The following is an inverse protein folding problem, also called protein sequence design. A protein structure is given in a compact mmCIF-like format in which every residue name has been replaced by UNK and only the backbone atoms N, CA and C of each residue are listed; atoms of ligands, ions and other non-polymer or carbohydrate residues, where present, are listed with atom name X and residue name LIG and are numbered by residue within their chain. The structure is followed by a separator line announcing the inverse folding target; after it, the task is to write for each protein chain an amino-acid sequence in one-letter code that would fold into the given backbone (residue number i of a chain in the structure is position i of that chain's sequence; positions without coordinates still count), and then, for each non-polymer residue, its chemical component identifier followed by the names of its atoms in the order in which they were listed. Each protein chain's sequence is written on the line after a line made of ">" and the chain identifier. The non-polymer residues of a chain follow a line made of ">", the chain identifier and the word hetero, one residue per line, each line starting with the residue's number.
data_IF_299483838536
#
_entry.id   IF_299483838536
#
_cell.length_a   1.000
_cell.length_b   1.000
_cell.length_c   1.000
_cell.angle_alpha   90.00
_cell.angle_beta   90.00
_cell.angle_gamma   90.00
#
_symmetry.space_group_name_H-M   'P 1'
#
loop_
_entity.id
_entity.type
_entity.pdbx_description
1 polymer ?
#
# COMPACT_ATOMS: atom_id res chain seq x y z
N UNK A 1 6.69 1.65 12.95
CA UNK A 1 6.84 1.84 14.74
C UNK A 1 5.34 2.63 15.60
N UNK A 2 5.05 3.86 14.12
CA UNK A 2 4.00 4.56 15.13
C UNK A 2 2.97 4.22 14.87
N UNK A 3 2.22 3.43 13.64
CA UNK A 3 1.27 2.83 12.90
C UNK A 3 0.80 1.75 14.14
N UNK A 4 2.25 0.80 14.27
CA UNK A 4 1.47 -0.07 15.04
C UNK A 4 1.97 0.26 16.03
N UNK A 5 2.00 1.05 17.03
CA UNK A 5 1.35 1.71 18.53
C UNK A 5 0.07 2.15 17.99
N UNK A 6 -0.59 2.65 17.58
CA UNK A 6 -2.06 3.19 17.17
C UNK A 6 -3.03 2.31 16.83
N UNK A 7 -2.42 1.14 16.06
CA UNK A 7 -3.03 -0.28 15.81
C UNK A 7 -3.19 -0.85 17.68
N UNK A 8 -2.25 -1.41 18.51
CA UNK A 8 -2.13 -2.05 19.51
C UNK A 8 -3.27 -1.25 20.45
N UNK A 9 -3.12 0.37 20.21
CA UNK A 9 -3.97 1.27 20.96
C UNK A 9 -5.16 1.58 21.03
N UNK A 10 -5.74 0.72 19.79
CA UNK A 10 -7.19 0.87 19.38
C UNK A 10 -7.88 0.25 20.00
N UNK A 11 -9.00 0.24 20.52
CA UNK A 11 -9.81 -0.22 21.34
C UNK A 11 -10.88 -0.39 20.38
N UNK A 12 -10.93 -0.57 18.89
CA UNK A 12 -11.99 -0.86 18.70
C UNK A 12 -11.47 -1.24 16.88
N UNK A 13 -12.26 -1.96 15.73
CA UNK A 13 -11.65 -2.72 14.87
C UNK A 13 -11.10 -1.65 14.02
N UNK A 14 -9.82 -1.80 13.43
CA UNK A 14 -9.56 -1.00 12.53
C UNK A 14 -8.91 -1.57 10.84
N UNK A 15 -9.58 -0.80 9.79
CA UNK A 15 -9.10 -1.21 8.52
C UNK A 15 -7.87 0.07 8.30
N UNK A 16 -6.86 -0.87 7.75
CA UNK A 16 -5.71 0.11 6.91
C UNK A 16 -6.09 0.86 5.49
N UNK A 17 -5.50 1.79 5.00
CA UNK A 17 -5.75 2.10 3.60
C UNK A 17 -4.22 2.76 3.05
N UNK A 18 -3.25 1.93 2.68
CA UNK A 18 -2.42 2.56 1.90
C UNK A 18 -2.09 2.35 0.69
N UNK A 19 -1.18 4.09 0.13
CA UNK A 19 -1.08 4.07 -1.30
C UNK A 19 0.02 4.05 -1.65
N UNK A 20 0.50 3.38 -2.52
CA UNK A 20 2.02 3.40 -3.23
C UNK A 20 2.53 2.75 -2.36
N UNK A 21 3.81 2.63 -1.83
CA UNK A 21 4.44 2.37 -0.87
C UNK A 21 3.58 1.89 0.57
N UNK A 22 2.77 2.98 0.39
CA UNK A 22 2.11 2.69 1.89
C UNK A 22 1.10 1.49 2.18
N UNK A 23 1.19 0.82 0.32
CA UNK A 23 0.03 -0.22 0.29
C UNK A 23 1.19 -1.35 0.63
N UNK A 24 2.30 -1.00 0.47
CA UNK A 24 3.29 -2.11 0.86
C UNK A 24 2.92 -2.33 2.54
N UNK A 25 3.59 -1.73 2.83
CA UNK A 25 3.25 -1.10 4.59
C UNK A 25 1.95 -1.72 5.44
N UNK A 26 1.09 -0.85 4.57
CA UNK A 26 0.01 -1.82 4.95
C UNK A 26 -0.28 -3.33 4.74
N UNK A 27 0.00 -3.70 3.75
CA UNK A 27 0.09 -5.61 3.86
C UNK A 27 0.89 -5.92 4.68
N UNK A 28 1.67 -5.53 5.23
CA UNK A 28 2.66 -6.20 6.27
C UNK A 28 2.33 -6.46 7.35
N UNK A 29 0.98 -4.96 7.95
CA UNK A 29 0.99 -4.32 8.97
C UNK A 29 -0.69 -5.20 9.32
N UNK A 30 -1.13 -5.42 8.25
CA UNK A 30 -2.61 -6.09 8.08
C UNK A 30 -2.26 -7.54 8.41
N UNK A 31 -1.23 -8.49 8.13
CA UNK A 31 -1.01 -9.73 7.95
C UNK A 31 -0.21 -9.74 9.46
N UNK A 32 0.40 -8.58 10.13
CA UNK A 32 0.94 -9.15 11.06
C UNK A 32 -0.13 -8.88 12.56
N UNK A 33 -1.35 -8.22 12.31
CA UNK A 33 -2.04 -8.07 13.38
C UNK A 33 -3.52 -8.74 12.79
N UNK A 34 -4.01 -9.14 11.66
CA UNK A 34 -5.23 -10.03 11.12
C UNK A 34 -5.81 -8.84 10.68
N UNK A 35 -6.15 -8.10 9.94
CA UNK A 35 -6.72 -6.76 9.52
C UNK A 35 -6.72 -6.53 8.05
N UNK A 36 -7.64 -5.80 7.99
CA UNK A 36 -8.31 -5.64 6.05
C UNK A 36 -7.60 -4.59 6.04
N UNK A 37 -7.34 -3.94 4.84
CA UNK A 37 -7.22 -3.01 3.93
C UNK A 37 -7.50 -2.88 2.87
N UNK A 38 -7.59 -1.35 2.39
CA UNK A 38 -7.44 -1.02 1.29
C UNK A 38 -6.13 -0.38 0.52
N UNK A 39 -5.91 -0.99 -0.90
CA UNK A 39 -4.48 -0.88 -1.15
C UNK A 39 -4.78 -0.03 -2.49
N UNK A 40 -4.11 1.20 -2.67
CA UNK A 40 -4.80 1.99 -3.71
C UNK A 40 -2.91 2.44 -4.35
N UNK A 41 -3.48 1.65 -5.65
CA UNK A 41 -1.99 1.85 -6.47
C UNK A 41 -0.41 1.38 -5.95
N UNK A 42 -1.05 0.51 -5.05
CA UNK A 42 -0.15 -0.09 -3.91
C UNK A 42 2.06 -0.78 -4.99
N UNK A 43 2.45 -0.45 -4.34
CA UNK A 43 3.92 -0.90 -4.88
C UNK A 43 3.87 -2.35 -3.98
N UNK A 44 4.16 -3.35 -5.37
CA UNK A 44 4.35 -4.51 -5.21
C UNK A 44 5.49 -5.26 -5.25
N UNK A 45 6.19 -4.64 -3.84
CA UNK A 45 7.86 -4.86 -3.59
C UNK A 45 8.64 -5.84 -4.14
N UNK A 46 8.22 -7.40 -3.48
CA UNK A 46 8.56 -8.62 -4.75
C UNK A 46 8.94 -8.43 -6.09
N UNK A 47 8.18 -7.21 -6.73
CA UNK A 47 8.71 -6.86 -8.53
C UNK A 47 9.17 -5.93 -8.77
N UNK A 48 9.79 -5.54 -7.23
CA UNK A 48 10.87 -4.16 -7.67
C UNK A 48 12.23 -4.47 -6.98
N UNK A 49 13.20 -3.73 -7.68
CA UNK A 49 14.87 -3.69 -7.29
C UNK A 49 14.72 -2.72 -6.40
N UNK A 50 14.66 -3.06 -4.96
CA UNK A 50 14.69 -1.78 -3.92
C UNK A 50 15.65 -1.12 -4.77
N UNK A 51 16.76 -1.49 -4.56
CA UNK A 51 18.53 -0.45 -5.18
C UNK A 51 18.00 0.45 -5.71
N UNK A 52 16.93 0.70 -6.75
CA UNK A 52 16.65 1.52 -7.41
C UNK A 52 16.37 3.10 -6.68
N UNK A 53 15.81 2.93 -5.10
CA UNK A 53 15.86 3.97 -4.26
C UNK A 53 16.69 3.97 -3.72
N UNK A 54 17.87 3.61 -3.65
CA UNK A 54 18.76 3.95 -2.49
C UNK A 54 19.64 5.15 -3.34
N UNK A 55 19.81 6.03 -2.30
CA UNK A 55 19.94 7.87 -2.43
C UNK A 55 19.23 8.68 -1.75
N UNK A 56 19.51 9.84 -1.92
CA UNK A 56 18.77 11.33 -1.00
C UNK A 56 17.18 11.18 -1.54
N UNK A 57 16.57 11.38 -1.09
CA UNK A 57 15.61 11.45 -1.40
C UNK A 57 14.47 12.91 -0.59
N UNK A 58 13.55 13.58 -1.43
CA UNK A 58 12.95 14.59 -0.09
C UNK A 58 11.37 14.16 -0.01
N UNK A 59 11.06 14.66 1.04
CA UNK A 59 9.81 14.14 1.92
C UNK A 59 9.06 15.19 1.29
N UNK A 60 7.66 15.25 0.11
CA UNK A 60 6.54 16.13 -0.51
C UNK A 60 5.98 16.76 0.62
N UNK A 61 5.65 16.31 1.83
CA UNK A 61 4.76 16.75 2.65
C UNK A 61 5.62 17.89 3.53
N UNK A 62 6.86 17.24 4.07
CA UNK A 62 7.55 17.74 4.84
C UNK A 62 8.61 18.82 4.92
N UNK A 63 8.96 18.41 3.37
CA UNK A 63 10.25 19.11 2.70
C UNK A 63 11.84 18.41 3.66
N UNK A 64 11.65 17.52 4.28
CA UNK A 64 12.39 16.71 4.94
C UNK A 64 13.46 15.90 3.90
N UNK A 65 14.76 15.97 3.55
CA UNK A 65 15.63 14.90 3.55
C UNK A 65 16.02 13.73 4.21
N UNK A 66 15.77 12.97 3.31
CA UNK A 66 15.98 11.51 3.88
C UNK A 66 17.15 10.89 2.90
N UNK A 67 17.90 9.89 3.21
CA UNK A 67 18.74 8.47 2.66
C UNK A 67 18.14 7.45 2.96
N UNK A 68 17.58 6.68 1.67
CA UNK A 68 17.31 5.24 1.58
C UNK A 68 18.45 4.13 1.70
N UNK A 69 18.92 3.87 2.64
CA UNK A 69 20.14 2.49 2.84
C UNK A 69 19.80 1.68 2.48
N UNK A 70 20.90 0.39 2.26
CA UNK A 70 21.21 -0.60 1.38
C UNK A 70 20.48 -1.66 2.87
N UNK A 71 20.35 -0.88 4.24
CA UNK A 71 19.49 -1.42 5.40
C UNK A 71 18.21 -1.33 5.08
N UNK A 72 17.71 -0.08 4.76
CA UNK A 72 16.41 0.28 3.84
C UNK A 72 15.58 -1.04 3.18
N UNK A 73 16.63 -0.69 2.31
CA UNK A 73 16.39 -1.89 1.33
C UNK A 73 16.17 -3.32 1.54
N UNK A 74 16.93 -3.89 2.52
CA UNK A 74 16.89 -5.10 3.33
C UNK A 74 15.59 -5.05 3.64
N UNK A 75 15.08 -4.40 4.55
CA UNK A 75 14.12 -4.21 5.61
C UNK A 75 12.84 -4.24 4.87
N UNK A 76 12.67 -3.15 3.21
CA UNK A 76 11.91 -3.33 3.02
C UNK A 76 11.33 -4.70 2.15
N UNK A 77 12.46 -5.69 1.67
CA UNK A 77 12.36 -6.73 0.98
C UNK A 77 12.04 -7.83 1.98
N UNK A 78 12.35 -7.51 3.45
CA UNK A 78 11.62 -8.77 4.52
C UNK A 78 10.73 -8.30 4.54
N UNK A 79 9.98 -7.41 4.99
CA UNK A 79 8.69 -7.43 4.69
C UNK A 79 7.49 -7.59 3.72
N UNK A 80 8.18 -8.09 2.66
CA UNK A 80 7.08 -9.16 1.92
C UNK A 80 6.37 -9.61 2.24
N UNK A 81 4.82 -9.57 2.27
CA UNK A 81 4.11 -10.83 3.36
C UNK A 81 2.77 -11.15 1.90
N UNK A 82 2.87 -12.27 1.67
CA UNK A 82 2.06 -13.26 1.30
C UNK A 82 0.59 -12.90 1.31
N UNK A 83 -0.35 -12.04 0.45
CA UNK A 83 -1.88 -11.22 1.41
C UNK A 83 -2.56 -13.00 1.44
N UNK A 84 -3.39 -12.78 2.40
CA UNK A 84 -4.34 -13.53 2.59
C UNK A 84 -6.09 -13.27 1.79
N UNK A 85 -6.06 -13.85 0.92
CA UNK A 85 -7.39 -13.65 0.19
C UNK A 85 -7.89 -13.35 1.22
N UNK A 86 -9.38 -12.46 0.65
CA UNK A 86 -10.25 -11.69 1.57
C UNK A 86 -10.33 -10.56 2.08
N UNK A 87 -8.68 -10.61 2.73
CA UNK A 87 -8.75 -9.22 3.67
C UNK A 87 -7.74 -8.20 2.94
N UNK A 88 -8.21 -8.17 1.57
CA UNK A 88 -7.37 -6.80 0.71
C UNK A 88 -8.60 -6.36 -0.04
N UNK A 89 -8.87 -4.91 -0.58
CA UNK A 89 -9.80 -4.31 -1.57
C UNK A 89 -8.53 -3.53 -2.35
N UNK A 90 -7.68 -3.82 -3.72
CA UNK A 90 -6.91 -3.40 -4.42
C UNK A 90 -7.82 -2.56 -4.96
N UNK A 91 -7.39 -1.43 -5.51
CA UNK A 91 -7.76 0.16 -6.36
C UNK A 91 -6.84 0.48 -7.02
N UNK A 92 -6.47 -0.10 -8.37
CA UNK A 92 -5.84 0.33 -9.43
C UNK A 92 -6.18 1.08 -10.90
N UNK A 93 -5.21 1.97 -11.01
CA UNK A 93 -5.36 2.70 -12.40
C UNK A 93 -4.56 1.86 -13.23
N UNK A 94 -5.37 2.08 -14.38
CA UNK A 94 -4.19 1.27 -15.53
C UNK A 94 -2.99 2.44 -15.83
N UNK A 95 -3.58 3.97 -15.98
CA UNK A 95 -2.73 4.75 -16.57
C UNK A 95 -1.64 4.94 -15.41
N UNK A 96 -1.19 4.24 -14.33
CA UNK A 96 -0.18 4.49 -13.25
C UNK A 96 1.11 4.92 -14.21
N UNK A 97 1.86 5.48 -14.24
CA UNK A 97 3.19 5.60 -14.59
C UNK A 97 4.20 5.73 -14.18
N UNK A 98 3.80 5.37 -12.96
CA UNK A 98 4.97 5.10 -11.92
C UNK A 98 5.04 3.63 -11.59
N UNK A 99 3.81 2.89 -11.44
CA UNK A 99 4.01 1.62 -10.91
C UNK A 99 3.04 0.48 -12.09
N UNK A 100 3.74 -0.83 -12.52
CA UNK A 100 2.82 -1.39 -13.40
C UNK A 100 1.64 -1.80 -12.51
N UNK A 101 0.57 -1.64 -12.66
CA UNK A 101 -0.76 -2.02 -12.17
C UNK A 101 -0.91 -3.63 -11.90
N UNK A 102 -0.05 -4.37 -13.22
CA UNK A 102 -0.55 -6.04 -13.38
C UNK A 102 0.57 -6.78 -12.42
N UNK A 103 1.58 -6.12 -11.64
CA UNK A 103 2.44 -6.71 -10.89
C UNK A 103 1.44 -6.42 -9.56
N UNK A 104 0.63 -5.79 -9.17
CA UNK A 104 -0.06 -5.47 -8.37
C UNK A 104 -0.63 -6.82 -8.32
N UNK A 105 -1.82 -6.09 -9.37
CA UNK A 105 -2.70 -7.44 -9.72
C UNK A 105 -2.50 -8.80 -9.37
N UNK A 106 -1.33 -9.54 -9.96
CA UNK A 106 -0.89 -10.30 -9.60
C UNK A 106 -0.48 -10.87 -8.36
N UNK A 107 0.21 -10.04 -8.08
CA UNK A 107 0.37 -10.37 -6.28
C UNK A 107 -0.53 -10.65 -5.48
N UNK A 108 -1.81 -9.61 -5.71
CA UNK A 108 -3.13 -9.81 -4.83
C UNK A 108 -4.22 -10.68 -5.67
N UNK A 109 -3.34 -11.65 -6.55
CA UNK A 109 -4.23 -12.65 -7.17
C UNK A 109 -5.15 -12.98 -6.30
N UNK A 110 -6.61 -13.56 -6.35
CA UNK A 110 -7.48 -13.85 -5.36
C UNK A 110 -8.44 -12.78 -4.12
N UNK A 111 -7.45 -11.52 -4.24
CA UNK A 111 -8.23 -10.61 -3.39
C UNK A 111 -9.20 -9.90 -3.90
N UNK A 112 -10.08 -9.06 -3.58
CA UNK A 112 -11.06 -8.47 -4.38
C UNK A 112 -10.39 -6.99 -5.00
N UNK A 113 -10.35 -6.57 -6.49
CA UNK A 113 -9.86 -5.83 -7.38
C UNK A 113 -10.57 -4.81 -7.83
N UNK A 114 -10.52 -3.83 -8.27
CA UNK A 114 -11.04 -2.74 -8.91
C UNK A 114 -9.90 -2.23 -9.67
N UNK A 115 -10.23 -2.26 -11.18
CA UNK A 115 -8.61 -2.15 -11.77
C UNK A 115 -9.95 -1.23 -12.80
N UNK A 116 -9.01 0.31 -13.01
CA UNK A 116 -9.60 0.94 -13.36
C UNK A 116 -8.65 1.37 -14.60
N UNK A 117 -9.51 1.96 -15.97
CA UNK A 117 -8.94 2.75 -17.13
C UNK A 117 -8.28 3.21 -16.90
N UNK A 118 -7.23 4.54 -17.57
CA UNK A 118 -6.37 5.44 -17.37
C UNK A 118 -6.36 5.44 -15.98
N UNK A 119 -6.51 7.16 -15.62
CA UNK A 119 -5.82 7.60 -14.39
C UNK A 119 -4.45 7.66 -14.01
N UNK A 120 -3.90 7.99 -13.21
CA UNK A 120 -2.70 7.77 -13.02
C UNK A 120 -2.01 7.64 -11.26
N UNK A 121 -0.51 7.73 -10.78
CA UNK A 121 -0.20 6.90 -9.99
C UNK A 121 -1.20 7.74 -8.21
N UNK A 122 -1.36 9.07 -8.73
CA UNK A 122 -1.70 9.49 -7.85
C UNK A 122 -3.34 9.29 -7.56
N UNK A 123 -3.80 8.88 -8.14
CA UNK A 123 -5.14 8.48 -8.05
C UNK A 123 -6.54 9.09 -7.58
N UNK A 124 -6.48 9.99 -8.60
CA UNK A 124 -7.47 11.81 -8.28
C UNK A 124 -8.81 11.27 -7.77
N UNK A 125 -9.31 9.97 -8.32
CA UNK A 125 -10.54 9.33 -8.10
C UNK A 125 -11.19 9.25 -6.47
N UNK A 126 -10.05 9.62 -5.75
CA UNK A 126 -10.25 8.32 -4.59
C UNK A 126 -11.40 8.72 -3.90
N UNK A 127 -11.65 10.37 -3.51
CA UNK A 127 -12.92 10.79 -3.13
C UNK A 127 -13.77 10.10 -3.68
N UNK A 128 -14.33 9.50 -5.01
CA UNK A 128 -15.39 8.81 -5.07
C UNK A 128 -15.18 7.72 -4.53
N UNK A 129 -14.48 6.90 -4.06
CA UNK A 129 -14.51 5.22 -3.23
C UNK A 129 -14.55 5.49 -2.13
N UNK A 130 -14.96 7.03 -1.46
CA UNK A 130 -14.81 6.84 -0.11
C UNK A 130 -16.26 6.20 0.22
N UNK A 131 -17.44 6.30 -0.14
CA UNK A 131 -18.37 5.99 0.60
C UNK A 131 -17.87 4.41 0.92
N UNK A 132 -17.60 3.97 -0.19
CA UNK A 132 -17.37 2.46 -0.90
C UNK A 132 -16.49 1.60 0.27
N UNK A 133 -15.00 2.64 0.68
CA UNK A 133 -14.34 2.69 1.41
C UNK A 133 -14.70 2.10 2.98
N UNK A 134 -15.61 3.10 3.30
CA UNK A 134 -15.84 3.11 4.28
C UNK A 134 -17.22 2.63 4.89
N UNK A 135 -17.55 1.53 3.83
CA UNK A 135 -18.78 0.51 3.87
C UNK A 135 -17.49 -0.88 4.09
N UNK A 136 -16.83 -1.03 3.30
CA UNK A 136 -15.55 -1.92 3.16
C UNK A 136 -14.50 -2.11 5.00
N UNK A 137 -15.07 -0.61 5.72
CA UNK A 137 -14.39 -0.64 6.87
C UNK A 137 -15.18 -1.06 8.13
N UNK A 138 -17.08 -0.90 7.77
CA UNK A 138 -17.84 -2.04 8.28
C UNK A 138 -18.29 -0.36 9.39
N UNK A 139 -18.07 0.93 8.30
CA UNK A 139 -18.63 2.10 9.05
C UNK A 139 -19.60 2.72 8.71
#
# INVERSE_FOLDING_TARGET
>A
ADVSRLIEAAGWPVTLVGSSLGGHYANHLAEKYGLNAVLINPAAVRYLDPALFIGDHVNFHSGERFTFTVAHAVQLAAQVSPPTPGRYWLLSEMGDEVLDWRQAAEFYAGCRQTVLPGGDHSFTRFAEFMPQILEYAGL
#
